data_IF_208151752266
#
_entry.id   IF_208151752266
#
_cell.length_a   1.000
_cell.length_b   1.000
_cell.length_c   1.000
_cell.angle_alpha   90.00
_cell.angle_beta   90.00
_cell.angle_gamma   90.00
#
_symmetry.space_group_name_H-M   'P 1'
#
loop_
_entity.id
_entity.type
_entity.pdbx_description
1 polymer ?
#
# COMPACT_ATOMS: atom_id res chain seq x y z
N UNK A 1 19.94 27.44 20.55
CA UNK A 1 19.73 26.39 19.64
C UNK A 1 19.09 25.13 19.67
N UNK A 2 18.19 24.86 21.32
CA UNK A 2 17.75 23.71 21.64
C UNK A 2 17.70 22.61 20.52
N UNK A 3 18.30 21.32 19.84
CA UNK A 3 17.95 20.60 19.27
C UNK A 3 16.69 19.56 19.70
N UNK A 4 15.59 19.83 19.28
CA UNK A 4 14.39 19.05 19.75
C UNK A 4 14.66 18.18 18.96
N UNK A 5 15.43 17.13 19.32
CA UNK A 5 15.24 15.66 18.81
C UNK A 5 14.19 15.15 18.41
N UNK A 6 13.47 14.72 16.77
CA UNK A 6 12.00 14.34 16.74
C UNK A 6 11.91 13.08 17.82
N UNK A 7 10.65 13.51 18.49
CA UNK A 7 10.63 12.27 19.26
C UNK A 7 10.32 10.87 18.40
N UNK A 8 11.04 9.85 18.45
CA UNK A 8 10.60 8.65 17.60
C UNK A 8 9.49 8.54 18.52
N UNK A 9 8.26 8.21 17.46
CA UNK A 9 7.20 6.95 17.42
C UNK A 9 7.53 6.04 18.69
N UNK A 10 8.92 5.13 18.27
CA UNK A 10 9.16 3.94 19.40
C UNK A 10 9.68 4.23 20.61
N UNK A 11 9.77 5.45 20.93
CA UNK A 11 10.24 5.99 22.30
C UNK A 11 9.74 5.55 23.55
N UNK A 12 8.14 5.58 23.53
CA UNK A 12 7.11 5.09 24.57
C UNK A 12 7.30 3.31 24.95
N UNK A 13 7.43 3.06 23.99
CA UNK A 13 7.23 1.70 24.68
C UNK A 13 8.14 0.60 24.00
N UNK A 14 9.16 1.04 23.12
CA UNK A 14 9.97 0.41 22.38
C UNK A 14 9.75 -0.06 20.96
N UNK A 15 10.81 -0.61 20.40
CA UNK A 15 10.29 -0.86 18.76
C UNK A 15 9.87 -2.27 19.01
N UNK A 16 9.94 -3.12 19.50
CA UNK A 16 9.35 -4.54 19.60
C UNK A 16 7.83 -4.55 20.05
N UNK A 17 7.83 -3.91 20.91
CA UNK A 17 6.13 -3.68 21.59
C UNK A 17 5.04 -3.07 20.60
N UNK A 18 5.54 -2.09 19.78
CA UNK A 18 5.06 -1.25 18.86
C UNK A 18 4.74 -2.48 17.63
N UNK A 19 5.62 -2.88 17.31
CA UNK A 19 5.53 -3.72 16.16
C UNK A 19 3.70 -5.06 16.78
N UNK A 20 4.42 -5.54 17.83
CA UNK A 20 3.50 -6.82 18.46
C UNK A 20 2.61 -5.98 18.42
N UNK A 21 2.03 -4.64 19.08
CA UNK A 21 0.58 -4.02 19.08
C UNK A 21 0.15 -3.69 18.24
N UNK A 22 0.87 -3.49 17.28
CA UNK A 22 0.45 -3.14 15.90
C UNK A 22 -0.18 -4.28 15.33
N UNK A 23 0.42 -5.58 14.96
CA UNK A 23 0.08 -6.84 14.69
C UNK A 23 -1.19 -7.15 15.44
N UNK A 24 -0.91 -7.45 16.53
CA UNK A 24 -1.90 -7.58 17.18
C UNK A 24 -3.73 -6.84 16.90
N UNK A 25 -3.14 -5.48 16.86
CA UNK A 25 -4.40 -4.77 16.66
C UNK A 25 -5.26 -4.88 15.00
N UNK A 26 -4.11 -5.21 14.17
CA UNK A 26 -4.15 -5.50 12.72
C UNK A 26 -4.70 -6.69 12.71
N UNK A 27 -4.51 -7.76 13.77
CA UNK A 27 -5.00 -9.11 13.20
C UNK A 27 -6.80 -9.21 13.35
N UNK A 28 -6.71 -8.50 14.30
CA UNK A 28 -8.01 -8.39 15.07
C UNK A 28 -9.23 -7.41 13.86
N UNK A 29 -8.45 -6.63 13.31
CA UNK A 29 -9.20 -5.59 12.42
C UNK A 29 -9.39 -6.55 10.78
N UNK A 30 -7.83 -7.41 10.45
CA UNK A 30 -8.26 -8.61 9.26
C UNK A 30 -9.40 -9.79 9.29
N UNK A 31 -9.97 -10.21 10.70
CA UNK A 31 -10.81 -10.96 11.08
C UNK A 31 -11.77 -10.88 11.45
N UNK A 32 -12.45 -9.67 11.68
CA UNK A 32 -13.73 -9.15 11.72
C UNK A 32 -14.46 -8.73 10.57
N UNK A 33 -14.43 -9.01 9.41
CA UNK A 33 -14.99 -9.78 8.28
C UNK A 33 -14.16 -10.32 7.23
N UNK A 34 -15.15 -10.54 5.97
CA UNK A 34 -14.55 -11.02 4.72
C UNK A 34 -13.76 -9.82 3.87
N UNK A 35 -13.82 -9.14 3.48
CA UNK A 35 -13.31 -7.64 2.81
C UNK A 35 -12.25 -8.17 2.52
N UNK A 36 -11.93 -8.16 1.03
CA UNK A 36 -10.38 -8.60 0.84
C UNK A 36 -9.43 -7.23 0.95
N UNK A 37 -7.93 -7.66 1.52
CA UNK A 37 -7.25 -6.83 1.73
C UNK A 37 -6.31 -6.84 0.83
N UNK A 38 -6.03 -5.88 0.03
CA UNK A 38 -4.62 -5.20 -0.55
C UNK A 38 -3.12 -4.32 -0.26
N UNK A 39 -2.25 -5.11 -0.65
CA UNK A 39 -1.18 -4.10 0.08
C UNK A 39 -0.43 -3.26 -1.25
N UNK A 40 -0.81 -2.45 -1.42
CA UNK A 40 0.43 -1.48 -2.26
C UNK A 40 1.59 -1.21 -1.88
N UNK A 41 2.39 -2.09 -3.01
CA UNK A 41 4.11 -2.10 -2.95
C UNK A 41 4.81 -1.82 -3.77
N UNK A 42 5.66 -0.74 -3.68
CA UNK A 42 6.34 0.10 -4.36
C UNK A 42 7.74 -0.04 -4.29
N UNK A 43 8.31 -1.49 -3.97
CA UNK A 43 9.66 -1.63 -3.65
C UNK A 43 10.26 -0.75 -2.31
N UNK A 44 9.83 0.47 -2.24
CA UNK A 44 10.01 1.60 -1.19
C UNK A 44 9.69 0.75 0.42
N UNK A 45 10.84 1.65 1.37
CA UNK A 45 11.12 1.20 2.54
C UNK A 45 9.50 1.31 3.29
N UNK A 46 8.93 1.93 2.98
CA UNK A 46 8.16 2.30 3.70
C UNK A 46 6.08 1.04 3.24
N UNK A 47 6.87 0.95 2.29
CA UNK A 47 5.56 -0.08 1.35
C UNK A 47 5.87 -1.38 2.12
N UNK A 48 7.33 -1.78 1.96
CA UNK A 48 8.16 -2.66 2.66
C UNK A 48 7.72 -2.56 4.24
N UNK A 49 7.48 -1.77 4.81
CA UNK A 49 7.54 -1.85 6.42
C UNK A 49 5.78 -2.55 6.58
N UNK A 50 5.15 -2.02 5.44
CA UNK A 50 3.29 -2.52 5.61
C UNK A 50 3.32 -4.02 4.72
N UNK A 51 4.37 -4.33 4.25
CA UNK A 51 4.12 -5.51 3.69
C UNK A 51 4.39 -6.96 4.41
N UNK A 52 5.97 -6.75 5.23
CA UNK A 52 6.43 -7.15 6.81
C UNK A 52 4.93 -7.07 7.50
N UNK A 53 4.25 -5.87 8.04
CA UNK A 53 3.43 -6.08 9.08
C UNK A 53 2.52 -6.97 8.97
N UNK A 54 1.76 -6.78 7.50
CA UNK A 54 1.00 -8.31 7.09
C UNK A 54 1.30 -9.39 6.85
N UNK A 55 2.64 -9.36 6.43
CA UNK A 55 3.13 -11.13 6.90
C UNK A 55 2.87 -11.32 8.16
N UNK A 56 3.63 -10.32 9.16
CA UNK A 56 3.62 -10.77 10.41
C UNK A 56 2.13 -11.05 10.85
N UNK A 57 1.25 -10.54 10.61
CA UNK A 57 -0.39 -11.00 10.74
C UNK A 57 -0.65 -11.99 10.53
N UNK A 58 -0.52 -12.43 9.38
CA UNK A 58 -0.55 -13.53 8.43
C UNK A 58 -0.64 -14.76 9.10
N UNK A 59 1.42 -14.58 9.53
CA UNK A 59 1.78 -15.70 10.56
C UNK A 59 1.06 -16.05 11.43
N UNK A 60 0.64 -14.98 12.38
CA UNK A 60 0.09 -15.05 13.71
C UNK A 60 -1.34 -15.22 13.59
N UNK A 61 -2.18 -15.41 12.38
CA UNK A 61 -3.35 -15.90 12.47
C UNK A 61 -3.58 -17.12 12.06
N UNK A 62 -2.25 -17.84 11.53
CA UNK A 62 -1.72 -19.18 11.15
C UNK A 62 -1.42 -19.87 12.59
N UNK A 63 -0.28 -19.50 13.19
CA UNK A 63 -0.17 -19.88 14.54
C UNK A 63 -1.25 -19.80 15.40
N UNK A 64 -2.43 -19.18 15.25
CA UNK A 64 -3.63 -19.39 16.12
C UNK A 64 -4.55 -20.45 15.44
N UNK A 65 -4.20 -21.24 14.38
CA UNK A 65 -5.23 -22.24 13.69
C UNK A 65 -6.55 -21.43 12.90
N UNK A 66 -6.52 -20.22 12.72
CA UNK A 66 -7.57 -19.38 12.24
C UNK A 66 -7.83 -19.15 10.87
N UNK A 67 -8.85 -19.35 9.97
CA UNK A 67 -8.84 -18.81 8.46
C UNK A 67 -7.67 -17.56 8.02
N UNK A 68 -7.37 -17.48 6.83
CA UNK A 68 -6.58 -16.63 6.75
C UNK A 68 -7.88 -16.10 5.28
N UNK A 69 -7.64 -15.53 4.59
CA UNK A 69 -8.43 -14.71 3.81
C UNK A 69 -6.80 -14.53 2.62
N UNK A 70 -7.56 -14.27 1.35
CA UNK A 70 -6.48 -14.14 0.47
C UNK A 70 -6.05 -12.59 0.49
N UNK A 71 -4.61 -12.06 0.90
CA UNK A 71 -3.91 -11.09 0.64
C UNK A 71 -3.32 -10.95 -0.91
N UNK A 72 -3.73 -9.58 -1.42
CA UNK A 72 -3.42 -9.35 -2.31
C UNK A 72 -2.10 -8.55 -2.65
N UNK A 73 -1.17 -8.46 -3.39
CA UNK A 73 -0.15 -7.39 -3.05
C UNK A 73 0.40 -6.76 -4.77
N UNK A 74 -0.24 -5.60 -4.66
CA UNK A 74 0.12 -5.12 -5.79
C UNK A 74 1.27 -4.16 -5.93
N UNK A 75 1.65 -3.83 -7.29
CA UNK A 75 2.66 -2.86 -7.52
C UNK A 75 2.78 -2.45 -9.18
N UNK A 76 2.74 -1.92 -9.42
CA UNK A 76 2.75 -0.89 -10.52
C UNK A 76 3.97 -0.50 -11.92
N UNK A 77 4.54 -1.22 -12.67
CA UNK A 77 5.27 -1.10 -13.62
C UNK A 77 4.90 0.14 -14.63
N UNK A 78 5.53 1.19 -14.78
CA UNK A 78 5.16 1.80 -15.64
C UNK A 78 5.75 2.03 -17.02
N UNK A 79 6.46 1.18 -17.16
CA UNK A 79 7.06 0.49 -18.59
C UNK A 79 8.15 1.84 -18.73
N UNK A 80 8.88 2.31 -17.94
CA UNK A 80 9.58 3.34 -18.01
C UNK A 80 10.64 3.66 -16.65
N UNK A 81 10.28 2.63 -15.95
CA UNK A 81 11.15 3.06 -14.66
C UNK A 81 12.95 2.55 -14.86
N UNK A 82 13.40 2.85 -14.42
CA UNK A 82 15.03 2.71 -14.10
C UNK A 82 15.17 0.66 -14.09
N UNK A 83 15.75 0.32 -15.29
CA UNK A 83 15.78 -1.17 -15.50
C UNK A 83 16.25 -1.66 -14.17
N UNK A 84 17.11 -1.46 -13.39
CA UNK A 84 17.42 -1.94 -11.72
C UNK A 84 16.23 -1.67 -10.86
N UNK A 85 15.96 -0.65 -10.50
CA UNK A 85 14.32 -0.96 -10.18
C UNK A 85 13.15 -1.98 -10.17
N UNK A 86 13.26 -1.68 -11.96
CA UNK A 86 12.55 -2.96 -12.10
C UNK A 86 12.51 -4.51 -11.35
N UNK A 87 13.68 -4.65 -12.04
CA UNK A 87 14.33 -6.15 -11.72
C UNK A 87 14.03 -6.31 -10.55
N UNK A 88 14.94 -5.65 -9.16
CA UNK A 88 14.53 -5.02 -7.98
C UNK A 88 13.05 -5.50 -7.72
N UNK A 89 11.85 -4.96 -8.09
CA UNK A 89 10.79 -4.75 -7.36
C UNK A 89 10.27 -6.57 -8.10
N UNK A 90 10.35 -6.87 -9.75
CA UNK A 90 10.00 -8.05 -9.94
C UNK A 90 10.96 -9.08 -9.33
N UNK A 91 12.11 -8.93 -8.81
CA UNK A 91 12.82 -10.21 -7.93
C UNK A 91 12.09 -10.18 -6.42
N UNK A 92 11.56 -9.15 -6.04
CA UNK A 92 10.97 -8.99 -4.91
C UNK A 92 9.69 -9.57 -4.56
N UNK A 93 8.89 -9.61 -5.70
CA UNK A 93 7.58 -10.17 -6.06
C UNK A 93 7.75 -11.59 -6.20
N UNK A 94 9.40 -11.93 -7.15
CA UNK A 94 8.96 -13.42 -7.46
C UNK A 94 9.30 -14.02 -5.78
N UNK A 95 10.44 -13.66 -4.85
CA UNK A 95 10.84 -13.97 -3.51
C UNK A 95 9.70 -14.20 -2.54
N UNK A 96 8.70 -13.00 -2.77
CA UNK A 96 7.85 -12.89 -2.03
C UNK A 96 6.57 -14.33 -1.97
N UNK A 97 6.15 -14.66 -3.69
CA UNK A 97 5.51 -15.58 -4.07
C UNK A 97 5.94 -17.01 -4.05
N UNK A 98 7.73 -17.21 -4.08
CA UNK A 98 8.42 -18.39 -2.78
C UNK A 98 8.13 -18.78 -1.50
N UNK A 99 8.09 -17.66 -1.08
CA UNK A 99 8.25 -17.44 0.53
C UNK A 99 6.83 -17.99 1.05
N UNK A 100 5.62 -16.86 0.65
CA UNK A 100 4.46 -17.46 0.56
C UNK A 100 3.94 -19.14 0.50
N UNK A 101 4.41 -19.48 -0.30
CA UNK A 101 4.06 -20.98 -0.88
C UNK A 101 4.76 -21.76 -0.26
N UNK A 102 6.41 -21.30 0.10
CA UNK A 102 6.74 -22.50 1.19
C UNK A 102 6.26 -22.37 2.73
N UNK A 103 5.23 -21.24 3.11
CA UNK A 103 5.04 -20.84 4.49
C UNK A 103 3.69 -21.22 4.34
N UNK A 104 3.28 -21.80 3.16
CA UNK A 104 1.59 -21.78 3.36
C UNK A 104 0.60 -20.53 3.47
N UNK A 105 0.99 -19.63 3.11
CA UNK A 105 0.43 -18.05 3.67
C UNK A 105 -0.60 -17.55 2.47
N UNK A 106 -1.74 -17.24 2.27
CA UNK A 106 -2.65 -17.08 0.96
C UNK A 106 -2.14 -15.27 0.47
N UNK A 107 -0.77 -15.31 0.15
CA UNK A 107 -0.28 -13.94 -0.23
C UNK A 107 -0.43 -14.24 -2.06
N UNK A 108 -0.67 -13.25 -2.45
CA UNK A 108 -1.03 -13.50 -4.44
C UNK A 108 0.09 -12.06 -4.50
N UNK A 109 1.06 -11.61 -4.91
CA UNK A 109 1.66 -10.85 -5.76
C UNK A 109 1.11 -10.75 -7.23
N UNK A 110 0.82 -9.35 -7.21
CA UNK A 110 0.80 -9.08 -8.77
C UNK A 110 1.29 -7.62 -9.19
N UNK A 111 2.21 -8.00 -10.26
CA UNK A 111 2.22 -6.49 -11.50
C UNK A 111 1.66 -6.23 -11.98
N UNK A 112 0.93 -4.94 -12.07
CA UNK A 112 -0.08 -4.10 -12.68
C UNK A 112 0.64 -3.32 -13.77
N UNK A 113 0.56 -3.05 -15.11
CA UNK A 113 0.93 -1.96 -16.34
C UNK A 113 -0.64 -1.48 -16.37
N UNK A 114 -0.02 -0.20 -17.32
CA UNK A 114 -1.19 0.91 -17.58
C UNK A 114 -1.30 -0.29 -19.19
N UNK A 115 -2.95 0.29 -19.45
CA UNK A 115 -2.89 -0.07 -21.28
C UNK A 115 -2.17 0.32 -21.31
N UNK A 116 -2.21 0.05 -23.29
CA UNK A 116 -1.16 0.60 -24.40
C UNK A 116 -1.35 2.15 -24.21
N UNK A 117 -2.40 2.47 -24.84
CA UNK A 117 -3.15 3.96 -24.62
C UNK A 117 -2.60 4.76 -24.01
N UNK A 118 -2.21 4.34 -22.84
CA UNK A 118 -2.06 5.36 -21.02
C UNK A 118 -0.48 5.06 -21.14
N UNK A 119 0.29 4.67 -21.69
CA UNK A 119 2.23 4.53 -21.39
C UNK A 119 2.52 5.55 -21.73
N UNK A 120 3.77 5.95 -21.11
CA UNK A 120 4.02 7.12 -21.38
C UNK A 120 4.97 7.50 -22.75
N UNK A 121 4.92 6.85 -23.65
CA UNK A 121 5.53 7.11 -24.93
C UNK A 121 4.66 7.46 -25.98
N UNK A 122 3.33 7.09 -25.86
CA UNK A 122 2.31 6.58 -26.41
C UNK A 122 1.55 8.55 -25.57
N UNK A 123 1.38 8.55 -25.18
CA UNK A 123 0.90 10.16 -24.56
C UNK A 123 2.23 11.17 -24.89
N UNK A 124 3.56 11.05 -24.63
CA UNK A 124 4.37 12.09 -24.72
C UNK A 124 4.74 12.04 -26.05
N UNK A 125 4.57 11.36 -27.34
CA UNK A 125 5.06 11.00 -28.12
C UNK A 125 3.48 11.39 -29.51
N UNK A 126 3.36 10.02 -29.36
CA UNK A 126 1.76 9.56 -30.39
C UNK A 126 0.68 10.58 -29.66
N UNK A 127 0.45 11.44 -28.53
CA UNK A 127 -0.55 12.54 -28.69
C UNK A 127 0.22 13.80 -27.76
N UNK A 128 1.27 14.18 -28.16
CA UNK A 128 1.89 15.36 -28.18
C UNK A 128 1.58 15.67 -26.27
N UNK A 129 1.70 14.90 -25.67
CA UNK A 129 1.62 15.85 -24.29
C UNK A 129 2.60 16.21 -23.77
N UNK A 130 3.02 17.13 -23.07
CA UNK A 130 3.92 18.14 -23.03
C UNK A 130 4.81 17.10 -21.42
N UNK A 131 6.17 17.57 -21.66
CA UNK A 131 6.41 16.42 -20.70
C UNK A 131 6.42 16.35 -19.43
N UNK A 132 6.29 15.76 -18.25
CA UNK A 132 5.55 15.64 -16.96
C UNK A 132 6.44 17.18 -16.13
N UNK A 133 5.74 17.77 -15.42
CA UNK A 133 6.64 18.29 -14.86
C UNK A 133 5.94 18.06 -12.87
N UNK A 134 6.31 19.20 -12.07
CA UNK A 134 5.34 19.09 -10.66
C UNK A 134 4.23 19.37 -10.30
N UNK A 135 3.56 20.10 -11.65
CA UNK A 135 2.62 21.00 -11.78
C UNK A 135 1.57 19.85 -12.72
N UNK A 136 2.11 19.01 -13.59
CA UNK A 136 1.26 18.24 -14.92
C UNK A 136 1.55 17.03 -14.93
N UNK A 137 1.43 16.23 -13.75
CA UNK A 137 1.77 14.68 -13.63
C UNK A 137 0.99 13.86 -14.18
N UNK A 138 0.56 14.14 -15.35
CA UNK A 138 -0.55 13.35 -16.03
C UNK A 138 0.24 11.55 -15.87
N UNK A 139 1.53 11.71 -15.58
CA UNK A 139 2.49 10.36 -15.97
C UNK A 139 1.43 8.99 -14.44
N UNK A 140 2.10 9.97 -13.46
CA UNK A 140 1.24 9.53 -12.00
C UNK A 140 -0.04 8.60 -12.35
N UNK A 141 -0.94 9.81 -12.75
CA UNK A 141 -2.42 9.20 -12.90
C UNK A 141 -2.56 8.16 -13.66
N UNK A 142 -2.26 7.96 -15.01
CA UNK A 142 -2.03 7.37 -15.95
C UNK A 142 -1.51 5.58 -15.62
N UNK A 143 -0.27 5.84 -15.55
CA UNK A 143 0.87 4.47 -15.37
C UNK A 143 0.85 4.28 -14.09
N UNK A 144 0.14 4.78 -12.87
CA UNK A 144 0.31 3.79 -11.49
C UNK A 144 -0.97 3.89 -11.13
N UNK A 145 -1.84 5.20 -10.99
CA UNK A 145 -3.15 5.07 -10.29
C UNK A 145 -3.88 4.64 -11.11
N UNK A 146 -4.51 4.45 -12.74
CA UNK A 146 -5.45 3.96 -12.94
C UNK A 146 -5.70 2.43 -13.30
N UNK A 147 -4.06 1.73 -13.06
CA UNK A 147 -4.18 0.68 -13.42
C UNK A 147 -4.02 0.13 -11.87
N UNK A 148 -4.05 0.70 -10.61
CA UNK A 148 -4.15 -0.18 -9.24
C UNK A 148 -5.94 0.07 -8.75
N UNK A 149 -6.56 1.41 -9.52
CA UNK A 149 -7.95 1.78 -9.55
C UNK A 149 -9.04 0.44 -10.26
N UNK A 150 -8.38 -0.20 -11.72
CA UNK A 150 -8.58 -1.25 -12.05
C UNK A 150 -8.91 -2.44 -11.40
N UNK A 151 -7.77 -2.73 -10.43
CA UNK A 151 -7.56 -3.72 -10.11
C UNK A 151 -8.42 -3.74 -8.65
N UNK A 152 -8.20 -2.71 -8.18
CA UNK A 152 -9.46 -2.43 -6.85
C UNK A 152 -10.47 -2.36 -7.48
N UNK A 153 -11.48 -1.67 -7.82
CA UNK A 153 -12.32 -1.87 -8.68
C UNK A 153 -13.01 -3.29 -9.13
N UNK A 154 -12.11 -4.16 -9.66
CA UNK A 154 -12.82 -5.20 -9.82
C UNK A 154 -12.82 -6.12 -8.61
N UNK A 155 -11.87 -6.23 -7.64
CA UNK A 155 -12.23 -6.89 -6.67
C UNK A 155 -13.00 -6.46 -5.59
N UNK A 156 -13.27 -5.01 -5.78
CA UNK A 156 -14.45 -4.47 -4.89
C UNK A 156 -15.93 -4.70 -5.79
N UNK A 157 -16.03 -5.24 -6.88
CA UNK A 157 -17.07 -5.13 -7.95
C UNK A 157 -17.47 -6.59 -7.16
N UNK A 158 -16.56 -7.62 -6.92
CA UNK A 158 -16.74 -9.10 -6.87
C UNK A 158 -16.93 -8.89 -5.26
N UNK A 159 -16.70 -8.28 -4.24
CA UNK A 159 -16.82 -8.40 -2.68
C UNK A 159 -17.99 -7.33 -1.70
N UNK A 160 -18.06 -6.59 -2.88
CA UNK A 160 -19.11 -5.43 -2.39
C UNK A 160 -18.06 -3.78 -1.69
N UNK A 161 -16.56 -4.59 -0.93
CA UNK A 161 -15.78 -4.05 -0.51
C UNK A 161 -14.54 -4.10 -0.59
N UNK A 162 -13.53 -3.15 -0.66
CA UNK A 162 -12.02 -3.87 -0.65
C UNK A 162 -10.93 -2.46 0.64
N UNK A 163 -10.22 -3.18 1.03
CA UNK A 163 -8.93 -2.64 1.97
C UNK A 163 -7.53 -2.32 1.43
N UNK A 164 -7.42 -1.23 1.15
CA UNK A 164 -6.05 -0.71 0.57
C UNK A 164 -5.15 -0.29 1.73
N UNK A 165 -4.23 -1.32 1.98
CA UNK A 165 -3.25 -0.64 3.16
C UNK A 165 -1.99 0.13 2.12
N UNK A 166 -1.46 1.06 2.64
CA UNK A 166 -0.42 2.02 2.14
C UNK A 166 0.26 2.51 2.84
N UNK A 167 1.37 2.71 2.78
CA UNK A 167 3.06 3.38 3.45
C UNK A 167 3.01 4.74 3.36
N UNK A 168 1.50 5.23 3.58
CA UNK A 168 1.89 6.80 3.49
C UNK A 168 1.96 7.44 5.55
N UNK A 169 3.01 8.25 5.30
CA UNK A 169 3.60 8.92 6.76
C UNK A 169 2.83 9.98 7.12
N UNK A 170 2.45 10.90 7.86
CA UNK A 170 2.61 12.12 7.84
C UNK A 170 4.09 12.87 7.66
N UNK A 171 4.69 11.98 8.63
CA UNK A 171 6.34 12.48 8.62
C UNK A 171 7.10 13.03 6.96
N UNK A 172 6.45 12.67 5.94
CA UNK A 172 6.43 12.83 4.39
C UNK A 172 6.55 14.13 4.24
N UNK A 173 5.18 14.49 4.39
CA UNK A 173 5.41 16.06 3.64
C UNK A 173 4.26 16.69 4.57
N UNK A 174 4.46 18.21 4.79
CA UNK A 174 3.10 18.96 4.98
C UNK A 174 1.71 18.60 4.76
N UNK A 175 1.53 18.79 3.27
CA UNK A 175 0.32 18.30 2.62
C UNK A 175 0.20 17.06 2.94
N UNK A 176 0.69 15.91 3.42
CA UNK A 176 0.32 14.75 3.42
C UNK A 176 -0.13 14.70 4.65
N UNK A 177 0.49 15.12 5.98
CA UNK A 177 0.33 15.43 7.40
C UNK A 177 -1.28 15.90 7.49
N UNK A 178 -1.12 17.10 6.76
CA UNK A 178 -2.91 17.62 5.97
C UNK A 178 -3.89 16.84 5.49
N UNK A 179 -3.57 15.99 4.86
CA UNK A 179 -4.79 15.44 4.42
C UNK A 179 -4.87 14.67 4.98
N UNK A 180 -4.10 13.94 5.46
CA UNK A 180 -4.44 12.60 6.65
C UNK A 180 -5.06 13.07 7.74
N UNK A 181 -4.94 14.03 8.59
CA UNK A 181 -5.37 14.51 9.38
C UNK A 181 -6.62 15.48 9.13
N UNK A 182 -7.33 15.37 8.06
CA UNK A 182 -8.88 15.98 7.04
C UNK A 182 -9.23 14.74 7.62
N UNK A 183 -9.25 13.75 7.10
CA UNK A 183 -9.78 12.28 6.99
C UNK A 183 -9.41 11.57 8.36
N UNK A 184 -8.43 11.62 9.28
CA UNK A 184 -9.40 11.31 11.17
C UNK A 184 -10.05 11.57 11.34
N UNK A 185 -10.92 13.18 11.22
CA UNK A 185 -12.15 13.71 11.45
C UNK A 185 -13.04 12.87 11.02
N UNK A 186 -12.62 12.28 9.94
CA UNK A 186 -14.21 11.81 9.72
C UNK A 186 -14.22 10.40 9.25
N UNK A 187 -13.24 9.92 10.34
CA UNK A 187 -13.11 8.51 9.93
C UNK A 187 -13.96 8.20 11.23
N UNK A 188 -14.60 6.74 10.62
CA UNK A 188 -15.59 6.17 11.34
C UNK A 188 -14.67 4.70 12.55
N UNK A 189 -13.40 4.70 12.02
CA UNK A 189 -12.73 3.64 12.10
C UNK A 189 -10.77 3.53 12.35
N UNK A 190 -10.20 3.60 12.91
CA UNK A 190 -9.08 4.30 13.89
C UNK A 190 -7.89 3.86 12.25
N UNK A 191 -7.27 4.41 11.71
CA UNK A 191 -6.65 4.28 10.77
C UNK A 191 -6.57 3.98 9.55
N UNK A 192 -8.26 4.16 9.11
CA UNK A 192 -9.04 4.17 7.98
C UNK A 192 -9.09 5.50 7.35
N UNK A 193 -8.92 5.68 5.92
CA UNK A 193 -9.59 6.90 5.09
C UNK A 193 -10.38 6.71 3.96
N UNK A 194 -11.12 7.44 3.34
CA UNK A 194 -11.77 6.90 2.17
C UNK A 194 -10.71 6.71 0.73
N UNK A 195 -10.87 6.30 0.04
CA UNK A 195 -9.90 6.07 -1.21
C UNK A 195 -10.38 7.43 -1.98
N UNK A 196 -9.70 7.81 -2.38
CA UNK A 196 -9.81 8.93 -3.28
C UNK A 196 -10.53 9.08 -4.68
N UNK A 197 -10.84 8.21 -5.48
CA UNK A 197 -10.99 7.53 -6.32
C UNK A 197 -12.51 6.58 -6.33
N UNK A 198 -12.69 5.79 -5.41
CA UNK A 198 -13.51 4.74 -4.84
C UNK A 198 -14.08 4.41 -3.81
N UNK A 199 -15.23 4.81 -3.92
CA UNK A 199 -16.33 4.67 -2.29
C UNK A 199 -16.40 3.66 -1.86
N UNK A 200 -16.21 2.35 -2.57
CA UNK A 200 -16.47 1.12 -2.16
C UNK A 200 -15.01 0.77 -1.68
N UNK A 201 -13.67 0.98 -1.45
CA UNK A 201 -12.53 1.14 -1.04
C UNK A 201 -12.20 1.83 0.00
N UNK A 202 -11.55 1.09 0.89
CA UNK A 202 -11.29 2.25 2.38
C UNK A 202 -9.61 2.23 2.30
N UNK A 203 -8.83 2.84 2.42
CA UNK A 203 -7.00 3.15 2.66
C UNK A 203 -7.10 2.73 4.27
N UNK A 204 -6.40 1.80 4.30
CA UNK A 204 -5.76 1.52 5.53
C UNK A 204 -4.08 1.84 5.93
N UNK A 205 -3.86 2.71 6.50
CA UNK A 205 -2.84 3.85 7.17
C UNK A 205 -2.08 3.01 7.99
N UNK A 206 -1.70 1.69 8.11
CA UNK A 206 -0.82 1.50 9.60
C UNK A 206 0.57 1.75 10.00
N UNK A 207 1.30 2.99 9.31
CA UNK A 207 2.00 3.46 9.59
C UNK A 207 2.38 5.19 9.70
N UNK A 208 1.06 5.39 9.77
CA UNK A 208 0.86 7.13 9.68
C UNK A 208 1.52 8.29 10.05
N UNK A 209 2.06 7.39 11.67
CA UNK A 209 2.37 7.97 12.72
C UNK A 209 3.93 7.52 12.60
N UNK A 210 4.98 7.19 11.77
CA UNK A 210 6.05 6.75 12.07
C UNK A 210 6.91 7.90 11.40
N UNK A 211 7.76 8.50 12.61
CA UNK A 211 8.67 9.40 12.22
C UNK A 211 10.24 8.34 11.33
#
# INVERSE_FOLDING_TARGET
MENTKKKSFFNEIGFKATIDKLVNHISKLYLEDDIPWIVGYSGGKDSSACLQLMWRVLEKIKSENKTIKPLHVITTDTLVENPIVALWVNTSLDLLREKAQSKGLPIFPKLLTPNIQETFWVNLIGRGYPAPNTKFRWCTERMKIRPSDRFLRKLSAESGEAVLVVGTRKAESSNRAQAIARFEKEATRENFTPHVNLSNVSSFLPIKDWS
#
